data_IF_735966056248
#
_entry.id   IF_735966056248
#
_cell.length_a   1.000
_cell.length_b   1.000
_cell.length_c   1.000
_cell.angle_alpha   90.00
_cell.angle_beta   90.00
_cell.angle_gamma   90.00
#
_symmetry.space_group_name_H-M   'P 1'
#
loop_
_entity.id
_entity.type
_entity.pdbx_description
1 polymer ?
#
# COMPACT_ATOMS: atom_id res chain seq x y z
N UNK A 1 11.49 -3.93 7.43
CA UNK A 1 11.20 -5.18 7.33
C UNK A 1 9.73 -5.08 7.80
N UNK A 2 9.05 -4.07 8.89
CA UNK A 2 8.21 -3.99 9.55
C UNK A 2 6.90 -3.05 8.06
N UNK A 3 7.51 -2.57 7.39
CA UNK A 3 7.08 -2.04 5.86
C UNK A 3 6.35 -2.78 5.10
N UNK A 4 7.03 -4.34 4.92
CA UNK A 4 6.99 -5.06 4.18
C UNK A 4 5.95 -5.39 4.91
N UNK A 5 5.84 -6.07 5.97
CA UNK A 5 4.53 -6.78 6.70
C UNK A 5 3.05 -5.89 6.09
N UNK A 6 3.61 -4.76 6.80
CA UNK A 6 2.25 -3.95 6.59
C UNK A 6 1.54 -3.84 5.35
N UNK A 7 2.65 -3.48 3.86
CA UNK A 7 1.90 -3.39 2.57
C UNK A 7 1.67 -4.85 2.15
N UNK A 8 1.90 -6.29 2.80
CA UNK A 8 1.67 -7.52 2.93
C UNK A 8 -0.15 -7.44 3.54
N UNK A 9 -0.30 -7.02 4.05
CA UNK A 9 -1.62 -7.01 4.84
C UNK A 9 -2.76 -5.89 4.42
N UNK A 10 -2.17 -4.87 4.25
CA UNK A 10 -3.10 -3.93 3.43
C UNK A 10 -3.24 -4.18 2.10
N UNK A 11 -2.33 -4.62 1.09
CA UNK A 11 -2.72 -5.49 -0.26
C UNK A 11 -3.44 -6.28 -0.27
N UNK A 12 -3.81 -6.98 1.23
CA UNK A 12 -4.52 -8.09 1.11
C UNK A 12 -6.20 -7.32 1.53
N UNK A 13 -5.65 -6.40 1.95
CA UNK A 13 -7.63 -5.86 2.46
C UNK A 13 -7.93 -5.10 1.14
N UNK A 14 -7.06 -4.07 0.76
CA UNK A 14 -7.50 -3.92 -1.04
C UNK A 14 -8.51 -4.94 -2.06
N UNK A 15 -7.41 -5.94 -1.78
CA UNK A 15 -8.52 -6.97 -2.80
C UNK A 15 -9.82 -7.05 -2.40
N UNK A 16 -10.05 -6.72 -1.52
CA UNK A 16 -11.43 -7.10 -1.01
C UNK A 16 -12.42 -5.65 -1.36
N UNK A 17 -11.69 -4.54 -1.20
CA UNK A 17 -12.46 -3.22 -1.64
C UNK A 17 -12.47 -3.13 -3.15
N UNK A 18 -11.39 -3.74 -3.98
CA UNK A 18 -11.53 -3.69 -5.37
C UNK A 18 -12.37 -4.93 -5.23
N UNK A 19 -12.82 -5.91 -4.68
CA UNK A 19 -13.81 -6.90 -5.11
C UNK A 19 -15.54 -6.23 -4.78
N UNK A 20 -15.77 -5.63 -3.64
CA UNK A 20 -16.71 -4.88 -3.91
C UNK A 20 -16.98 -3.57 -4.56
N UNK A 21 -16.07 -3.50 -5.06
CA UNK A 21 -16.11 -2.03 -6.47
C UNK A 21 -16.41 -2.40 -7.49
N UNK A 22 -15.99 -4.01 -7.81
CA UNK A 22 -16.06 -4.57 -9.28
C UNK A 22 -17.35 -5.17 -9.31
N UNK A 23 -17.74 -6.00 -7.88
CA UNK A 23 -19.09 -6.34 -7.54
C UNK A 23 -20.10 -5.50 -8.06
N UNK A 24 -20.07 -3.95 -7.57
CA UNK A 24 -20.87 -3.07 -7.69
C UNK A 24 -21.14 -2.73 -9.11
N UNK A 25 -19.94 -2.67 -9.86
CA UNK A 25 -19.79 -2.33 -11.49
C UNK A 25 -20.64 -3.34 -12.42
N UNK A 26 -20.45 -4.80 -11.81
CA UNK A 26 -20.93 -6.32 -12.32
C UNK A 26 -22.33 -5.88 -12.12
N UNK A 27 -23.40 -5.11 -11.28
CA UNK A 27 -24.43 -5.54 -10.75
C UNK A 27 -25.05 -6.68 -9.92
N UNK A 28 -23.89 -6.49 -8.86
CA UNK A 28 -23.91 -7.37 -7.97
C UNK A 28 -23.26 -9.10 -8.50
N UNK A 29 -23.17 -9.19 -9.48
CA UNK A 29 -22.20 -10.56 -9.76
C UNK A 29 -20.90 -10.68 -8.72
N UNK A 30 -20.91 -11.84 -8.50
CA UNK A 30 -19.66 -12.57 -7.99
C UNK A 30 -18.09 -12.17 -8.68
N UNK A 31 -17.04 -12.12 -8.30
CA UNK A 31 -16.27 -11.91 -9.22
C UNK A 31 -15.62 -13.74 -9.03
N UNK A 32 -15.28 -14.41 -10.32
CA UNK A 32 -15.00 -15.41 -10.49
C UNK A 32 -12.97 -15.18 -10.87
N UNK A 33 -12.59 -15.30 -10.26
CA UNK A 33 -10.79 -15.32 -10.42
C UNK A 33 -10.40 -15.83 -11.14
N UNK A 34 -10.93 -17.30 -11.49
CA UNK A 34 -10.28 -18.20 -12.74
C UNK A 34 -9.25 -18.90 -12.12
N UNK A 35 -9.02 -19.08 -10.82
CA UNK A 35 -7.68 -19.68 -10.54
C UNK A 35 -7.04 -19.08 -9.08
N UNK A 36 -5.67 -19.52 -9.13
CA UNK A 36 -4.65 -18.68 -7.92
C UNK A 36 -3.96 -18.01 -8.52
N UNK A 37 -3.81 -18.11 -9.39
CA UNK A 37 -2.68 -17.01 -10.01
C UNK A 37 -3.75 -15.80 -10.55
N UNK A 38 -4.42 -15.47 -10.82
CA UNK A 38 -5.27 -13.98 -11.08
C UNK A 38 -5.26 -13.36 -9.85
N UNK A 39 -5.46 -13.58 -8.79
CA UNK A 39 -5.14 -13.29 -7.00
C UNK A 39 -4.39 -13.28 -7.01
N UNK A 40 -3.36 -13.82 -6.75
CA UNK A 40 -1.88 -13.61 -6.64
C UNK A 40 -1.55 -12.42 -7.75
N UNK A 41 -1.92 -11.94 -8.64
CA UNK A 41 -1.18 -11.24 -9.37
C UNK A 41 -1.94 -9.46 -8.94
N UNK A 42 -3.19 -9.60 -8.69
CA UNK A 42 -3.95 -8.63 -7.69
C UNK A 42 -3.10 -8.29 -6.50
N UNK A 43 -3.22 -8.90 -5.48
CA UNK A 43 -2.80 -8.83 -4.94
C UNK A 43 -1.24 -8.36 -4.40
N UNK A 44 -0.14 -9.09 -5.63
CA UNK A 44 1.03 -8.32 -5.58
C UNK A 44 1.20 -7.23 -6.24
N UNK A 45 0.12 -6.63 -7.22
CA UNK A 45 0.10 -4.89 -7.28
C UNK A 45 -0.03 -4.26 -6.42
N UNK A 46 -1.19 -4.63 -5.45
CA UNK A 46 -2.00 -4.06 -4.45
C UNK A 46 -0.58 -3.50 -3.12
N UNK A 47 0.15 -4.91 -3.32
CA UNK A 47 1.46 -4.95 -2.64
C UNK A 47 2.23 -3.94 -2.76
N UNK A 48 2.72 -4.08 -4.13
CA UNK A 48 4.29 -3.30 -4.37
C UNK A 48 3.26 -1.51 -4.37
N UNK A 49 1.96 -1.81 -4.81
CA UNK A 49 1.71 -0.11 -4.59
C UNK A 49 1.62 0.59 -2.98
N UNK A 50 1.34 -0.26 -1.90
CA UNK A 50 0.80 0.37 -0.69
C UNK A 50 2.45 0.54 -0.19
N UNK A 51 2.97 -0.66 -0.58
CA UNK A 51 4.83 -0.75 -0.13
C UNK A 51 5.83 0.85 -0.96
N UNK A 52 5.12 1.45 -1.89
CA UNK A 52 5.41 2.27 -2.60
C UNK A 52 5.48 3.66 -2.08
N UNK A 53 4.07 3.79 -1.79
CA UNK A 53 3.63 4.86 -0.97
C UNK A 53 4.13 4.81 0.68
N UNK A 54 3.90 3.96 1.07
CA UNK A 54 4.76 3.85 2.48
C UNK A 54 6.03 4.59 2.87
N UNK A 55 6.98 3.61 1.38
CA UNK A 55 8.40 3.83 1.72
C UNK A 55 8.56 5.64 1.24
N UNK A 56 7.75 6.34 0.15
CA UNK A 56 7.80 7.71 -0.21
C UNK A 56 7.09 8.61 0.63
N UNK A 57 6.24 8.32 1.36
CA UNK A 57 5.44 8.90 3.10
C UNK A 57 6.70 8.85 4.05
N UNK A 58 8.08 7.47 4.15
CA UNK A 58 8.62 7.29 5.29
C UNK A 58 10.02 7.98 4.94
N UNK A 59 10.39 8.51 3.75
CA UNK A 59 11.24 9.42 3.05
C UNK A 59 11.26 10.34 3.76
N UNK A 60 9.95 10.71 2.85
CA UNK A 60 9.38 12.45 3.74
C UNK A 60 9.66 12.87 4.70
N UNK A 61 8.83 11.54 5.77
CA UNK A 61 9.07 12.23 7.18
C UNK A 61 10.56 12.23 7.07
N UNK A 62 11.78 11.16 7.26
CA UNK A 62 12.89 11.48 7.49
C UNK A 62 13.50 12.62 6.86
N UNK A 63 13.14 13.21 5.63
CA UNK A 63 14.06 14.11 5.31
C UNK A 63 13.42 15.36 6.04
N UNK A 64 11.75 15.61 6.64
CA UNK A 64 11.72 16.39 7.39
C UNK A 64 11.53 16.93 8.55
N UNK A 65 12.18 15.31 9.45
CA UNK A 65 12.52 15.55 10.90
C UNK A 65 13.98 16.23 10.88
N UNK A 66 15.26 15.04 9.72
CA UNK A 66 16.10 15.68 9.12
C UNK A 66 16.46 17.36 8.83
N UNK A 67 15.71 17.77 8.55
CA UNK A 67 15.70 19.33 8.49
C UNK A 67 15.20 20.03 9.50
N UNK A 68 14.37 19.59 10.44
CA UNK A 68 14.20 19.94 12.25
C UNK A 68 15.23 20.06 12.93
N UNK A 69 15.87 19.16 12.70
CA UNK A 69 17.20 18.56 13.98
C UNK A 69 18.44 19.45 12.96
N UNK A 70 18.26 20.08 12.11
CA UNK A 70 19.78 20.15 11.52
C UNK A 70 19.39 22.15 11.26
N UNK A 71 18.52 22.34 12.16
CA UNK A 71 18.51 24.09 12.57
C UNK A 71 19.15 23.96 13.78
N UNK A 72 18.24 23.23 14.71
CA UNK A 72 19.03 23.18 16.03
C UNK A 72 20.61 23.37 16.55
N UNK A 73 21.01 22.26 15.45
CA UNK A 73 22.72 22.15 15.70
C UNK A 73 23.60 23.57 15.02
N UNK A 74 22.82 24.41 14.49
CA UNK A 74 23.61 25.91 13.81
C UNK A 74 22.74 27.18 14.67
N UNK A 75 22.61 26.95 15.52
CA UNK A 75 22.02 28.01 16.72
C UNK A 75 23.23 27.72 17.78
N UNK A 76 23.73 28.13 18.09
CA UNK A 76 25.04 28.07 19.27
C UNK A 76 26.27 26.87 19.26
#
# INVERSE_FOLDING_TARGET
MIRMAVAGVLGFVLIFIESLIVMKLKGYHGIEFGGLAPFINVWAMNFFLVFAILTQITNWYQDRVGFESGEEDNIY
#
